data_IF_544928263127
#
_entry.id   IF_544928263127
#
_cell.length_a   1.000
_cell.length_b   1.000
_cell.length_c   1.000
_cell.angle_alpha   90.00
_cell.angle_beta   90.00
_cell.angle_gamma   90.00
#
_symmetry.space_group_name_H-M   'P 1'
#
loop_
_entity.id
_entity.type
_entity.pdbx_description
1 polymer ?
#
# COMPACT_ATOMS: atom_id res chain seq x y z
N UNK A 1 -5.87 -22.89 -3.22
CA UNK A 1 -5.94 -22.17 -2.33
C UNK A 1 -5.64 -20.68 -3.15
N UNK A 2 -5.93 -19.69 -2.64
CA UNK A 2 -5.95 -18.42 -3.81
C UNK A 2 -5.37 -17.12 -2.71
N UNK A 3 -4.20 -17.55 -2.97
CA UNK A 3 -3.68 -16.22 -2.27
C UNK A 3 -2.99 -15.49 -2.99
N UNK A 4 -2.75 -15.26 -3.97
CA UNK A 4 -2.36 -14.19 -4.70
C UNK A 4 -3.46 -13.22 -5.16
N UNK A 5 -4.59 -13.60 -4.99
CA UNK A 5 -5.69 -12.65 -5.47
C UNK A 5 -6.33 -12.12 -4.79
N UNK A 6 -6.98 -10.94 -4.77
CA UNK A 6 -7.63 -10.30 -3.76
C UNK A 6 -9.26 -9.52 -5.07
N UNK A 7 -10.16 -8.91 -4.43
CA UNK A 7 -11.60 -8.63 -4.66
C UNK A 7 -12.23 -9.86 -5.36
N UNK A 8 -13.59 -9.45 -5.67
CA UNK A 8 -14.71 -10.11 -6.13
C UNK A 8 -15.57 -10.04 -7.26
N UNK A 9 -15.47 -8.69 -7.86
CA UNK A 9 -15.72 -7.91 -8.73
C UNK A 9 -14.94 -7.40 -9.81
N UNK A 10 -13.78 -6.52 -8.71
CA UNK A 10 -12.76 -6.12 -9.62
C UNK A 10 -11.04 -7.01 -8.87
N UNK A 11 -11.35 -8.14 -9.67
CA UNK A 11 -10.41 -9.05 -8.98
C UNK A 11 -8.47 -8.69 -9.81
N UNK A 12 -8.12 -8.54 -8.73
CA UNK A 12 -6.46 -7.97 -8.82
C UNK A 12 -5.61 -9.43 -8.82
N UNK A 13 -4.76 -10.30 -9.82
CA UNK A 13 -3.73 -11.32 -9.13
C UNK A 13 -2.90 -10.66 -9.64
N UNK A 14 -1.88 -11.14 -8.61
CA UNK A 14 -0.41 -10.58 -8.64
C UNK A 14 0.61 -11.80 -8.80
N UNK A 15 1.42 -11.61 -9.48
CA UNK A 15 2.38 -13.01 -9.90
C UNK A 15 4.43 -12.54 -9.56
N UNK A 16 4.77 -13.19 -9.83
CA UNK A 16 6.09 -13.17 -10.25
C UNK A 16 6.96 -13.10 -8.82
N UNK A 17 8.02 -12.73 -8.92
CA UNK A 17 9.30 -12.51 -7.43
C UNK A 17 10.00 -11.56 -7.84
N UNK A 18 10.71 -10.78 -6.45
CA UNK A 18 11.68 -9.82 -6.72
C UNK A 18 12.67 -10.38 -7.18
N UNK A 19 13.77 -11.68 -7.33
CA UNK A 19 15.08 -12.10 -8.28
C UNK A 19 14.34 -12.97 -9.47
N UNK A 20 13.27 -13.12 -9.52
CA UNK A 20 12.37 -13.34 -11.25
C UNK A 20 12.82 -12.75 -12.39
N UNK A 21 12.08 -13.22 -13.49
CA UNK A 21 12.28 -12.21 -15.08
C UNK A 21 11.27 -10.99 -14.59
N UNK A 22 10.35 -10.74 -13.84
CA UNK A 22 9.00 -10.40 -14.05
C UNK A 22 8.24 -10.12 -12.62
N UNK A 23 7.85 -8.94 -11.78
CA UNK A 23 6.52 -9.05 -11.19
C UNK A 23 5.29 -8.94 -11.85
N UNK A 24 4.22 -9.16 -11.98
CA UNK A 24 3.17 -8.74 -12.92
C UNK A 24 1.68 -8.72 -12.00
N UNK A 25 0.61 -8.26 -12.97
CA UNK A 25 -0.73 -7.97 -12.15
C UNK A 25 -1.33 -8.26 -13.49
N UNK A 26 -2.48 -8.95 -13.41
CA UNK A 26 -3.34 -9.18 -14.06
C UNK A 26 -4.93 -8.76 -13.44
N UNK A 27 -5.64 -7.84 -13.78
CA UNK A 27 -6.55 -6.71 -13.41
C UNK A 27 -8.00 -7.71 -14.07
N UNK A 28 -8.90 -8.24 -13.42
CA UNK A 28 -10.02 -8.60 -14.27
C UNK A 28 -11.31 -7.78 -13.02
N UNK A 29 -12.55 -7.97 -14.28
CA UNK A 29 -13.44 -7.20 -13.88
C UNK A 29 -13.53 -5.69 -14.10
N UNK A 30 -12.48 -5.00 -14.71
CA UNK A 30 -12.36 -3.50 -14.87
C UNK A 30 -13.59 -3.47 -16.04
N UNK A 31 -14.76 -2.35 -15.89
CA UNK A 31 -15.46 -2.17 -16.69
C UNK A 31 -14.90 -1.79 -18.20
N UNK A 32 -15.57 -2.13 -19.58
CA UNK A 32 -15.15 -2.06 -20.44
C UNK A 32 -15.56 -0.32 -20.84
N UNK A 33 -14.90 0.37 -21.64
CA UNK A 33 -14.76 2.14 -21.76
C UNK A 33 -14.19 2.44 -20.92
N UNK A 34 -13.15 2.66 -20.19
CA UNK A 34 -12.30 3.49 -19.41
C UNK A 34 -11.70 4.01 -20.32
N UNK A 35 -11.67 5.69 -20.00
CA UNK A 35 -9.94 5.55 -20.74
C UNK A 35 -8.95 5.58 -19.93
N UNK A 36 -7.98 4.60 -20.32
CA UNK A 36 -6.78 4.43 -19.57
C UNK A 36 -5.41 4.18 -20.39
N UNK A 37 -4.54 4.69 -20.74
CA UNK A 37 -2.84 4.98 -20.99
C UNK A 37 -2.02 4.14 -20.23
N UNK A 38 -0.82 3.77 -21.08
CA UNK A 38 0.39 3.37 -20.07
C UNK A 38 0.51 3.94 -19.89
N UNK A 39 0.37 5.27 -19.90
CA UNK A 39 1.41 6.68 -19.02
C UNK A 39 0.47 6.95 -17.49
N UNK A 40 -1.02 6.37 -17.82
CA UNK A 40 -1.30 6.67 -16.75
C UNK A 40 -0.53 5.68 -15.64
N UNK A 41 -0.50 4.53 -15.71
CA UNK A 41 -0.44 3.45 -15.01
C UNK A 41 1.82 3.72 -14.74
N UNK A 42 2.28 4.02 -15.63
CA UNK A 42 3.20 4.77 -15.67
C UNK A 42 4.01 5.69 -14.75
N UNK A 43 3.01 6.82 -14.88
CA UNK A 43 3.11 7.66 -13.52
C UNK A 43 2.19 7.42 -12.28
N UNK A 44 2.14 6.57 -12.13
CA UNK A 44 1.69 5.56 -10.47
C UNK A 44 2.58 5.02 -9.86
N UNK A 45 3.86 4.77 -10.85
CA UNK A 45 4.74 3.81 -10.56
C UNK A 45 6.00 4.40 -10.40
N UNK A 46 6.17 5.63 -11.55
CA UNK A 46 7.21 6.49 -10.80
C UNK A 46 6.72 7.27 -9.72
N UNK A 47 5.76 7.66 -9.20
CA UNK A 47 5.44 8.09 -7.85
C UNK A 47 5.91 7.32 -6.67
N UNK A 48 6.34 5.74 -6.77
CA UNK A 48 6.59 4.71 -5.82
C UNK A 48 7.97 5.05 -5.83
N UNK A 49 8.87 5.31 -6.09
CA UNK A 49 10.55 5.71 -6.36
C UNK A 49 10.37 7.51 -5.66
N UNK A 50 10.84 7.46 -4.61
CA UNK A 50 11.20 8.83 -4.21
C UNK A 50 12.53 9.43 -5.35
N UNK A 51 12.80 10.58 -5.32
CA UNK A 51 13.64 11.72 -5.94
C UNK A 51 15.03 11.10 -5.28
N UNK A 52 15.46 11.71 -4.15
CA UNK A 52 16.27 11.09 -3.03
C UNK A 52 16.94 10.28 -2.65
N UNK A 53 18.31 10.37 -3.32
CA UNK A 53 18.90 9.10 -3.18
C UNK A 53 19.30 8.76 -1.54
N UNK A 54 19.63 9.32 -0.60
CA UNK A 54 20.23 9.17 0.50
C UNK A 54 19.73 8.46 1.74
N UNK A 55 17.74 8.13 1.31
CA UNK A 55 16.63 8.10 1.82
C UNK A 55 16.21 6.21 1.39
N UNK A 56 16.75 5.97 0.35
CA UNK A 56 16.34 4.75 0.04
C UNK A 56 17.28 3.80 -0.74
N UNK A 57 16.91 2.62 -0.90
CA UNK A 57 18.33 1.73 -1.17
C UNK A 57 18.75 1.98 -2.87
N UNK A 58 19.89 1.49 -2.66
CA UNK A 58 21.09 1.65 -3.82
C UNK A 58 20.30 0.94 -5.15
N UNK A 59 19.59 0.25 -4.46
CA UNK A 59 18.59 -0.71 -5.88
C UNK A 59 17.65 0.18 -6.52
N UNK A 60 18.03 0.26 -8.30
CA UNK A 60 17.38 0.90 -8.62
C UNK A 60 16.31 -0.11 -10.58
N UNK A 61 15.08 -0.03 -10.03
CA UNK A 61 14.65 -0.27 -11.06
C UNK A 61 13.80 1.00 -11.84
N UNK A 62 13.94 0.79 -12.71
CA UNK A 62 13.13 1.48 -13.65
C UNK A 62 11.80 1.73 -13.40
N UNK A 63 11.29 0.63 -12.97
CA UNK A 63 9.63 0.28 -13.24
C UNK A 63 8.74 0.28 -14.04
N UNK A 64 9.49 0.35 -15.35
CA UNK A 64 8.91 0.40 -16.89
C UNK A 64 7.67 -0.73 -17.00
N UNK A 65 6.29 -0.16 -17.29
CA UNK A 65 5.46 -1.30 -17.32
C UNK A 65 5.38 -1.46 -18.71
N UNK A 66 4.72 -2.74 -18.66
CA UNK A 66 4.38 -2.78 -20.60
C UNK A 66 2.85 -3.73 -20.72
N UNK A 67 1.74 -3.67 -21.62
CA UNK A 67 0.99 -3.76 -21.29
C UNK A 67 0.86 -4.96 -22.27
N UNK A 68 0.12 -5.92 -21.65
CA UNK A 68 -0.22 -6.94 -22.69
C UNK A 68 -1.84 -7.12 -23.25
N UNK A 69 -2.83 -6.85 -22.52
CA UNK A 69 -3.79 -7.11 -22.79
C UNK A 69 -4.81 -6.28 -22.21
N UNK A 70 -6.22 -6.34 -22.09
CA UNK A 70 -7.26 -5.14 -21.69
C UNK A 70 -7.62 -3.76 -22.04
N UNK A 71 -6.26 -3.42 -23.14
CA UNK A 71 -6.58 -2.34 -23.82
C UNK A 71 -6.95 -2.13 -25.55
N UNK A 72 -7.70 -1.23 -25.75
CA UNK A 72 -8.01 -0.90 -27.29
C UNK A 72 -8.24 0.24 -27.22
N UNK A 73 -7.30 1.23 -28.61
CA UNK A 73 -7.43 2.66 -28.43
C UNK A 73 -7.62 3.32 -26.90
N UNK A 74 -6.92 3.19 -26.60
CA UNK A 74 -6.91 3.92 -24.92
C UNK A 74 -7.66 3.68 -24.23
N UNK A 75 -8.59 2.70 -24.31
CA UNK A 75 -9.66 2.10 -23.49
C UNK A 75 -9.79 1.00 -23.48
N UNK A 76 -10.37 0.50 -22.18
CA UNK A 76 -10.77 -1.04 -21.51
C UNK A 76 -11.12 -1.68 -22.28
N UNK A 77 -11.41 -3.08 -22.82
CA UNK A 77 -11.94 -3.62 -23.34
C UNK A 77 -13.01 -4.79 -22.64
N UNK A 78 -12.85 -4.60 -21.21
CA UNK A 78 -13.77 -5.42 -20.81
C UNK A 78 -12.85 -6.65 -20.51
N UNK A 79 -11.93 -7.68 -21.04
CA UNK A 79 -11.18 -8.25 -21.40
C UNK A 79 -9.99 -7.87 -20.11
N UNK A 80 -9.24 -8.57 -19.62
CA UNK A 80 -8.63 -8.72 -18.28
C UNK A 80 -7.11 -7.62 -18.89
N UNK A 81 -6.85 -6.97 -17.75
CA UNK A 81 -5.46 -6.29 -18.31
C UNK A 81 -4.76 -6.63 -17.42
N UNK A 82 -3.66 -7.02 -18.36
CA UNK A 82 -2.50 -7.75 -17.85
C UNK A 82 -1.30 -6.77 -17.86
N UNK A 83 -0.41 -6.90 -16.94
CA UNK A 83 1.07 -5.68 -17.06
C UNK A 83 1.86 -6.28 -16.35
N UNK A 84 2.99 -6.55 -17.14
CA UNK A 84 4.59 -6.91 -16.81
C UNK A 84 5.35 -5.67 -16.40
N UNK A 85 6.38 -5.60 -15.50
CA UNK A 85 7.28 -4.97 -14.95
C UNK A 85 8.53 -5.71 -15.10
N UNK A 86 9.68 -5.48 -15.94
CA UNK A 86 10.85 -6.13 -15.30
C UNK A 86 11.67 -5.63 -14.63
N UNK A 87 11.97 -7.07 -13.70
CA UNK A 87 13.67 -7.06 -13.05
C UNK A 87 14.70 -6.64 -13.72
N UNK A 88 15.58 -5.49 -13.22
CA UNK A 88 16.57 -5.06 -14.08
C UNK A 88 17.53 -5.39 -12.85
N UNK A 89 17.76 -4.57 -11.89
CA UNK A 89 18.75 -4.30 -10.74
C UNK A 89 18.77 -5.70 -10.19
N UNK A 90 19.33 -6.95 -10.40
CA UNK A 90 19.12 -8.31 -9.83
C UNK A 90 20.39 -8.51 -9.20
N UNK A 91 20.96 -8.61 -8.06
CA UNK A 91 22.35 -9.03 -7.66
C UNK A 91 21.85 -10.31 -6.68
N UNK A 92 22.04 -11.42 -6.62
CA UNK A 92 21.47 -12.61 -6.63
C UNK A 92 22.53 -13.31 -5.27
N UNK A 93 23.51 -13.25 -5.73
CA UNK A 93 24.63 -13.41 -4.34
C UNK A 93 24.98 -12.94 -3.51
N UNK A 94 24.32 -11.71 -3.10
CA UNK A 94 23.97 -10.44 -1.63
C UNK A 94 23.03 -11.56 -0.70
N UNK A 95 22.43 -12.64 -1.45
CA UNK A 95 21.57 -13.77 -0.68
C UNK A 95 22.04 -15.02 -0.14
N UNK A 96 23.03 -15.30 -0.73
CA UNK A 96 23.65 -16.48 -0.55
C UNK A 96 23.70 -16.99 0.88
N UNK A 97 23.81 -16.28 1.63
CA UNK A 97 24.17 -16.64 3.05
C UNK A 97 22.95 -16.30 3.64
N UNK A 98 21.58 -15.49 3.47
CA UNK A 98 20.38 -15.76 3.91
C UNK A 98 19.98 -17.10 3.88
N UNK A 99 20.17 -18.21 2.67
CA UNK A 99 19.65 -19.39 2.14
C UNK A 99 19.10 -20.42 3.73
N UNK A 100 20.25 -20.06 4.97
CA UNK A 100 20.29 -21.04 6.00
C UNK A 100 19.94 -20.35 7.39
N UNK A 101 20.60 -18.57 6.78
CA UNK A 101 20.83 -17.78 8.16
C UNK A 101 19.27 -16.92 8.03
N UNK A 102 18.35 -17.63 8.82
CA UNK A 102 17.28 -16.30 8.85
C UNK A 102 17.15 -15.05 9.20
N UNK A 103 16.80 -13.81 8.68
CA UNK A 103 16.82 -12.53 9.56
C UNK A 103 15.72 -12.75 10.01
N UNK A 104 16.08 -12.05 11.75
CA UNK A 104 15.13 -12.00 12.67
C UNK A 104 14.11 -10.72 12.18
N UNK A 105 12.74 -10.77 12.20
CA UNK A 105 11.63 -10.42 12.02
C UNK A 105 11.45 -10.19 10.11
N UNK A 106 11.96 -11.07 9.39
CA UNK A 106 11.68 -11.61 8.09
C UNK A 106 10.66 -12.92 8.79
N UNK A 107 10.48 -13.11 6.68
CA UNK A 107 9.28 -14.23 6.80
C UNK A 107 10.22 -15.46 6.54
N UNK A 108 11.53 -14.89 6.30
CA UNK A 108 12.36 -16.03 6.27
C UNK A 108 12.16 -17.86 6.52
N UNK A 109 12.02 -17.92 7.63
CA UNK A 109 11.81 -18.79 8.39
C UNK A 109 10.51 -19.68 8.32
N UNK A 110 9.28 -18.60 8.12
CA UNK A 110 8.14 -19.59 7.96
C UNK A 110 8.17 -19.84 6.45
N UNK A 111 8.47 -18.66 5.51
CA UNK A 111 8.61 -19.38 4.31
C UNK A 111 9.06 -20.67 3.89
N UNK A 112 9.88 -20.76 4.76
CA UNK A 112 11.01 -22.20 4.27
C UNK A 112 10.47 -23.74 4.98
N UNK A 113 9.66 -22.83 6.26
CA UNK A 113 8.85 -24.42 6.67
C UNK A 113 7.39 -24.79 5.91
N UNK A 114 6.80 -23.62 5.78
CA UNK A 114 5.65 -23.66 5.33
C UNK A 114 5.48 -24.08 3.40
N UNK A 115 6.74 -23.72 2.75
CA UNK A 115 7.19 -24.20 1.07
C UNK A 115 7.74 -25.48 1.17
N UNK A 116 8.37 -26.15 2.56
CA UNK A 116 9.60 -27.28 2.55
C UNK A 116 10.74 -26.60 1.70
N UNK A 117 11.03 -25.81 1.87
CA UNK A 117 12.34 -25.16 1.45
C UNK A 117 12.63 -24.47 -0.18
N UNK A 118 11.67 -24.77 -0.61
CA UNK A 118 10.79 -24.48 -2.55
C UNK A 118 10.98 -23.08 -2.56
N UNK A 119 10.69 -22.09 -1.71
CA UNK A 119 10.48 -21.36 -1.72
C UNK A 119 12.20 -20.28 -2.21
N UNK A 120 11.73 -19.27 -3.58
CA UNK A 120 12.71 -18.26 -3.71
C UNK A 120 12.71 -17.64 -2.79
N UNK A 121 14.13 -17.84 -2.29
CA UNK A 121 15.00 -16.71 -0.90
C UNK A 121 15.39 -15.20 -0.87
N UNK A 122 15.49 -15.55 -2.89
CA UNK A 122 16.58 -14.35 -3.07
C UNK A 122 15.83 -13.14 -3.19
N UNK A 123 16.35 -12.23 -2.60
CA UNK A 123 15.74 -11.30 -1.85
C UNK A 123 14.21 -10.94 -1.84
N UNK A 124 13.88 -11.88 -1.15
CA UNK A 124 12.41 -12.26 -0.09
C UNK A 124 11.44 -12.64 -0.93
N UNK A 125 11.98 -13.27 -2.63
CA UNK A 125 11.39 -13.94 -3.38
C UNK A 125 9.82 -13.15 -3.42
N UNK A 126 8.71 -13.93 -3.65
CA UNK A 126 7.13 -12.83 -3.44
C UNK A 126 6.78 -12.36 -2.27
N UNK A 127 7.86 -12.52 -0.93
CA UNK A 127 7.25 -11.73 -0.19
C UNK A 127 8.35 -10.42 0.19
N UNK A 128 8.35 -10.20 -1.19
CA UNK A 128 9.30 -8.73 -1.68
C UNK A 128 8.62 -7.47 -1.41
N UNK A 129 8.95 -6.56 -0.87
CA UNK A 129 8.93 -5.34 -1.23
C UNK A 129 8.36 -5.04 -2.99
N UNK A 130 9.43 -5.46 -3.48
CA UNK A 130 9.44 -5.70 -4.97
C UNK A 130 8.49 -5.63 -5.97
N UNK A 131 6.92 -6.56 -4.83
CA UNK A 131 5.71 -7.26 -5.04
C UNK A 131 4.70 -6.07 -5.32
N UNK A 132 5.04 -5.24 -4.64
CA UNK A 132 4.43 -3.59 -4.36
C UNK A 132 4.15 -2.71 -5.68
N UNK A 133 5.01 -2.90 -6.98
CA UNK A 133 4.77 -2.55 -8.03
C UNK A 133 3.86 -3.15 -8.62
N UNK A 134 3.42 -4.05 -8.90
CA UNK A 134 2.36 -4.43 -9.11
C UNK A 134 0.92 -4.46 -8.81
N UNK A 135 1.09 -4.02 -7.07
CA UNK A 135 0.04 -3.36 -6.51
C UNK A 135 -0.42 -1.82 -6.97
N UNK A 136 0.63 -1.38 -7.09
CA UNK A 136 0.78 0.41 -7.93
C UNK A 136 0.13 0.18 -8.94
N UNK A 137 0.30 -0.16 -10.26
CA UNK A 137 0.06 -0.79 -11.01
C UNK A 137 -1.38 -1.25 -11.26
N UNK A 138 -2.17 -1.91 -10.71
CA UNK A 138 -3.60 -2.24 -10.38
C UNK A 138 -4.09 -1.43 -9.92
N UNK A 139 -3.48 -0.42 -8.80
CA UNK A 139 -4.63 0.38 -8.20
C UNK A 139 -4.17 1.46 -9.06
N UNK A 140 -3.37 2.55 -9.95
CA UNK A 140 -3.38 3.16 -11.04
C UNK A 140 -4.70 2.68 -11.36
N UNK A 141 -5.11 1.79 -12.50
CA UNK A 141 -6.32 1.67 -12.61
C UNK A 141 -7.68 1.58 -11.95
N UNK A 142 -7.38 1.61 -10.96
CA UNK A 142 -8.52 1.30 -10.08
C UNK A 142 -8.92 2.53 -9.37
N UNK A 143 -7.77 3.61 -9.36
CA UNK A 143 -8.09 4.92 -9.36
C UNK A 143 -8.42 6.02 -10.52
N UNK A 144 -7.80 5.40 -11.75
CA UNK A 144 -8.47 5.68 -12.71
C UNK A 144 -10.15 5.99 -13.33
N UNK A 145 -10.29 4.70 -12.66
CA UNK A 145 -12.11 4.24 -12.96
C UNK A 145 -12.11 4.95 -11.83
N UNK A 146 -12.47 5.05 -10.36
CA UNK A 146 -12.72 5.61 -9.27
C UNK A 146 -13.02 7.05 -9.58
N UNK A 147 -12.31 8.03 -10.43
CA UNK A 147 -11.76 9.42 -10.66
C UNK A 147 -13.20 9.16 -11.53
N UNK A 148 -13.51 8.98 -12.49
CA UNK A 148 -14.61 8.54 -13.47
C UNK A 148 -15.85 9.07 -12.34
N UNK A 149 -15.83 8.41 -11.79
CA UNK A 149 -17.19 8.56 -10.62
C UNK A 149 -17.04 9.86 -9.73
N UNK A 150 -15.80 10.87 -9.95
CA UNK A 150 -15.69 11.56 -8.91
C UNK A 150 -15.32 11.53 -7.33
N UNK A 151 -14.81 10.03 -7.36
CA UNK A 151 -14.19 9.42 -5.78
C UNK A 151 -12.56 9.96 -6.10
N UNK A 152 -12.49 9.85 -4.92
CA UNK A 152 -10.59 10.14 -5.13
C UNK A 152 -10.05 10.01 -4.04
N UNK A 153 -8.98 9.47 -4.01
CA UNK A 153 -8.02 8.46 -3.20
C UNK A 153 -6.82 9.10 -3.00
N UNK A 154 -6.62 9.36 -2.05
CA UNK A 154 -5.22 10.38 -1.80
C UNK A 154 -4.54 9.54 0.17
N UNK A 155 -3.09 9.66 -0.17
CA UNK A 155 -2.50 8.99 0.80
C UNK A 155 -0.82 10.19 0.86
N UNK A 156 -0.60 9.86 2.53
CA UNK A 156 0.38 10.99 2.69
C UNK A 156 1.05 9.58 3.98
N UNK A 157 2.36 10.56 4.51
CA UNK A 157 3.28 10.16 5.52
C UNK A 157 2.26 10.62 7.00
N UNK A 158 2.11 10.14 7.63
CA UNK A 158 1.16 10.88 8.80
C UNK A 158 2.87 10.93 9.87
N UNK A 159 3.13 9.50 9.94
CA UNK A 159 4.69 9.43 10.87
C UNK A 159 5.42 8.51 10.55
N UNK A 160 6.92 9.32 10.60
CA UNK A 160 8.23 8.42 10.80
C UNK A 160 8.92 8.42 12.34
N UNK A 161 9.33 7.21 13.03
CA UNK A 161 10.42 7.21 14.12
C UNK A 161 9.77 8.54 15.55
N UNK A 162 8.47 8.35 15.45
CA UNK A 162 7.98 8.94 16.73
C UNK A 162 7.68 10.45 15.78
N UNK A 163 7.94 11.19 15.01
CA UNK A 163 7.91 12.44 14.10
C UNK A 163 6.84 12.58 13.55
N UNK A 164 5.45 13.05 13.98
CA UNK A 164 4.54 13.23 13.61
C UNK A 164 3.62 14.06 13.19
N UNK A 165 2.54 14.15 12.34
CA UNK A 165 1.49 15.41 11.98
C UNK A 165 0.62 14.97 13.63
N UNK A 166 0.15 16.08 14.29
CA UNK A 166 -0.74 15.95 15.01
C UNK A 166 -2.32 16.15 14.71
N UNK A 167 -2.04 16.76 13.70
CA UNK A 167 -3.29 17.32 13.03
C UNK A 167 -3.59 16.83 12.00
N UNK A 168 -4.92 16.52 11.35
CA UNK A 168 -5.76 16.12 9.64
C UNK A 168 -4.96 17.95 9.01
N UNK A 169 -4.20 17.39 7.90
CA UNK A 169 -3.48 18.15 6.98
C UNK A 169 -4.66 18.76 6.41
N UNK A 170 -4.73 20.01 5.93
CA UNK A 170 -5.65 20.40 4.56
C UNK A 170 -5.88 19.54 3.33
N UNK A 171 -6.80 19.27 2.73
CA UNK A 171 -6.33 18.58 1.43
C UNK A 171 -5.97 18.80 0.03
N UNK A 172 -5.84 20.53 0.26
CA UNK A 172 -5.34 21.07 -0.96
C UNK A 172 -3.06 20.85 -0.70
N UNK A 173 -3.34 21.14 0.57
CA UNK A 173 -1.73 21.17 0.89
C UNK A 173 -1.26 18.88 0.90
N UNK A 174 -2.04 18.20 0.96
CA UNK A 174 -2.13 16.90 0.89
C UNK A 174 -1.99 16.37 -0.54
N UNK A 175 -2.35 16.98 -1.61
CA UNK A 175 -2.44 16.97 -2.91
C UNK A 175 -1.62 17.79 -3.75
N UNK A 176 -0.92 18.76 -3.06
CA UNK A 176 0.24 19.18 -3.56
C UNK A 176 1.58 19.07 -3.72
N UNK A 177 1.37 19.19 -1.59
CA UNK A 177 3.17 18.56 -1.12
C UNK A 177 3.46 17.56 -0.83
N UNK A 178 2.75 16.40 -0.63
CA UNK A 178 3.04 15.48 -0.39
C UNK A 178 4.12 14.56 -1.51
N UNK A 179 3.81 14.56 -2.98
CA UNK A 179 4.88 14.55 -3.83
C UNK A 179 6.00 15.19 -4.06
N UNK A 180 6.16 16.39 -3.44
CA UNK A 180 7.66 17.67 -3.67
C UNK A 180 8.52 16.56 -2.52
N UNK A 181 8.43 16.42 -1.53
CA UNK A 181 9.41 15.68 -0.47
C UNK A 181 9.58 14.21 -0.96
N UNK A 182 10.67 13.71 -0.10
CA UNK A 182 10.84 12.57 -0.38
C UNK A 182 10.49 11.64 0.96
N UNK A 183 9.80 12.26 1.81
CA UNK A 183 9.09 11.36 2.92
C UNK A 183 7.98 11.71 2.75
N UNK A 184 7.05 12.12 1.72
CA UNK A 184 5.64 12.26 1.24
C UNK A 184 4.29 12.55 2.36
N UNK A 185 5.46 13.73 3.11
CA UNK A 185 5.22 14.81 4.10
C UNK A 185 4.33 15.70 3.32
N UNK A 186 2.67 16.39 3.99
CA UNK A 186 2.07 17.25 3.80
C UNK A 186 2.42 18.42 4.17
N UNK A 187 3.06 18.23 5.33
CA UNK A 187 3.96 19.26 5.69
C UNK A 187 5.51 19.38 5.76
N UNK A 188 6.01 20.56 4.95
CA UNK A 188 7.24 20.33 4.76
C UNK A 188 8.32 20.30 6.06
N UNK A 189 7.87 21.35 6.73
CA UNK A 189 8.66 21.08 8.77
C UNK A 189 8.99 19.93 9.21
N UNK A 190 7.43 19.03 8.77
CA UNK A 190 7.68 17.38 9.44
C UNK A 190 8.82 16.65 8.69
N UNK A 191 8.34 17.03 7.15
CA UNK A 191 9.04 16.07 6.27
C UNK A 191 10.34 16.27 6.75
N UNK A 192 11.22 17.64 6.84
CA UNK A 192 12.51 17.67 7.22
C UNK A 192 12.94 16.83 8.16
N UNK A 193 12.47 16.96 9.39
CA UNK A 193 12.17 15.98 10.46
C UNK A 193 12.22 14.36 10.39
N UNK A 194 11.43 14.12 9.58
CA UNK A 194 11.51 13.06 9.60
C UNK A 194 12.53 12.29 8.71
N UNK A 195 12.78 12.77 7.52
CA UNK A 195 14.09 12.65 6.49
C UNK A 195 15.37 12.83 7.75
N UNK A 196 15.63 13.42 8.33
CA UNK A 196 16.97 13.58 9.78
C UNK A 196 16.31 11.89 10.33
N UNK A 197 15.47 11.64 11.32
CA UNK A 197 15.07 10.52 11.81
C UNK A 197 15.63 9.32 11.09
N UNK A 198 15.01 9.36 9.59
CA UNK A 198 15.81 8.19 8.35
C UNK A 198 17.14 8.10 8.48
N UNK A 199 18.05 9.41 8.16
CA UNK A 199 19.21 9.58 7.97
C UNK A 199 20.25 8.82 8.97
N UNK A 200 19.73 8.87 10.34
CA UNK A 200 20.17 8.98 12.30
C UNK A 200 20.54 7.44 11.66
N UNK A 201 18.87 6.83 11.72
CA UNK A 201 18.58 5.19 11.70
C UNK A 201 19.36 4.79 10.70
N UNK A 202 20.03 5.08 9.24
CA UNK A 202 20.80 4.91 8.47
C UNK A 202 21.94 4.64 8.44
N UNK A 203 22.46 5.81 9.49
CA UNK A 203 24.20 6.30 10.32
C UNK A 203 24.32 5.42 11.15
N UNK A 204 23.41 4.34 11.46
CA UNK A 204 23.31 3.97 12.76
C UNK A 204 22.91 2.44 12.32
N UNK A 205 23.21 2.05 10.95
CA UNK A 205 22.95 0.65 10.68
C UNK A 205 21.39 -0.14 10.65
N UNK A 206 20.36 0.95 11.28
CA UNK A 206 19.06 0.23 11.76
C UNK A 206 18.42 1.08 10.98
N UNK A 207 16.83 0.69 10.84
CA UNK A 207 15.79 1.12 10.60
C UNK A 207 14.71 1.82 11.02
N UNK A 208 13.73 2.43 10.93
CA UNK A 208 12.71 2.96 11.39
C UNK A 208 11.49 2.65 10.73
N UNK A 209 10.25 2.52 11.77
CA UNK A 209 8.95 2.15 10.78
C UNK A 209 8.00 3.72 11.19
N UNK A 210 6.66 3.57 10.67
CA UNK A 210 5.91 4.75 10.74
C UNK A 210 4.40 4.20 10.31
N UNK A 211 3.71 5.42 9.88
CA UNK A 211 2.76 4.90 9.74
C UNK A 211 1.66 6.00 8.46
N UNK A 212 1.54 5.60 7.34
CA UNK A 212 0.64 5.92 6.49
C UNK A 212 -1.29 6.49 6.68
N UNK A 213 -1.40 7.71 6.65
CA UNK A 213 -2.47 8.10 6.89
C UNK A 213 -2.92 7.43 4.77
N UNK A 214 -4.29 7.15 4.82
CA UNK A 214 -5.15 7.59 3.32
C UNK A 214 -6.40 7.85 3.58
N UNK A 215 -7.26 8.68 2.85
CA UNK A 215 -8.54 9.32 2.91
C UNK A 215 -9.11 8.68 1.48
N UNK A 216 -10.41 8.57 1.33
CA UNK A 216 -11.29 8.41 0.33
C UNK A 216 -12.07 9.88 0.40
N UNK A 217 -12.21 10.76 -0.77
CA UNK A 217 -13.15 11.29 -0.53
C UNK A 217 -14.04 11.61 -1.99
N UNK A 218 -15.66 11.96 -1.13
CA UNK A 218 -16.91 11.58 -2.14
C UNK A 218 -16.85 10.18 -2.43
N UNK A 219 -17.06 9.49 -1.44
CA UNK A 219 -17.39 7.82 -1.34
C UNK A 219 -19.01 8.31 -1.28
N UNK A 220 -19.48 8.04 -2.35
CA UNK A 220 -20.86 7.64 -1.58
C UNK A 220 -21.78 6.64 -0.69
N UNK A 221 -22.98 7.23 0.35
CA UNK A 221 -23.29 6.08 1.35
C UNK A 221 -23.78 4.83 0.63
N UNK A 222 -23.30 4.29 1.81
CA UNK A 222 -23.68 2.91 1.48
C UNK A 222 -22.62 1.91 0.86
N UNK A 223 -21.40 1.89 0.42
CA UNK A 223 -20.57 1.46 -0.22
C UNK A 223 -20.25 0.37 1.23
N UNK A 224 -20.36 -1.01 0.77
CA UNK A 224 -19.76 -2.05 1.62
C UNK A 224 -21.00 -2.90 1.59
N UNK A 225 -20.55 -4.78 1.86
CA UNK A 225 -21.58 -5.53 2.26
C UNK A 225 -21.66 -6.09 3.82
N UNK A 226 -22.81 -5.48 4.33
CA UNK A 226 -22.49 -6.11 5.86
C UNK A 226 -23.09 -7.45 5.63
N UNK A 227 -22.41 -8.91 6.57
CA UNK A 227 -21.51 -8.04 7.93
C UNK A 227 -20.16 -8.45 7.23
N UNK A 228 -19.53 -9.48 6.47
CA UNK A 228 -18.80 -10.01 6.64
C UNK A 228 -17.32 -9.14 5.29
N UNK A 229 -18.24 -8.82 4.65
CA UNK A 229 -17.83 -7.97 3.40
C UNK A 229 -17.83 -6.49 3.68
N UNK A 230 -18.06 -6.24 5.54
CA UNK A 230 -17.98 -4.53 5.33
C UNK A 230 -16.48 -4.29 4.82
N UNK A 231 -16.87 -2.75 4.58
CA UNK A 231 -15.88 -1.71 3.84
C UNK A 231 -14.62 -1.98 4.55
N UNK A 232 -14.86 -1.64 5.98
CA UNK A 232 -13.46 -1.85 6.87
C UNK A 232 -12.78 -3.22 7.26
N UNK A 233 -13.24 -4.34 6.74
CA UNK A 233 -13.02 -5.26 7.02
C UNK A 233 -12.30 -5.91 5.54
N UNK A 234 -13.29 -5.74 4.37
CA UNK A 234 -12.29 -6.21 2.82
C UNK A 234 -11.03 -5.39 2.64
N UNK A 235 -11.22 -3.71 3.27
CA UNK A 235 -9.75 -3.13 2.99
C UNK A 235 -8.92 -3.10 3.90
N UNK A 236 -8.83 -3.37 5.46
CA UNK A 236 -7.97 -4.40 6.57
C UNK A 236 -7.35 -5.74 5.72
N UNK A 237 -8.57 -6.36 5.48
CA UNK A 237 -7.91 -7.56 4.60
C UNK A 237 -6.61 -6.93 3.57
N UNK A 238 -6.74 -6.10 2.53
CA UNK A 238 -6.01 -6.10 1.56
C UNK A 238 -4.97 -5.28 2.00
N UNK A 239 -4.99 -4.70 2.97
CA UNK A 239 -3.43 -3.34 3.56
C UNK A 239 -3.01 -4.36 4.21
N UNK A 240 -3.75 -5.55 4.94
CA UNK A 240 -2.38 -6.36 5.75
C UNK A 240 -1.81 -7.22 4.31
N UNK A 241 -1.93 -7.24 3.13
CA UNK A 241 -1.23 -8.16 2.34
C UNK A 241 0.02 -6.98 1.72
N UNK A 242 -0.04 -5.84 2.26
CA UNK A 242 1.10 -4.73 2.16
C UNK A 242 2.57 -5.17 3.16
N UNK A 243 3.84 -5.62 2.36
CA UNK A 243 4.61 -5.66 3.34
C UNK A 243 4.99 -4.88 3.52
N UNK A 244 5.42 -5.40 5.61
CA UNK A 244 5.86 -4.62 6.97
C UNK A 244 4.75 -4.30 7.23
N UNK A 245 3.14 -4.19 7.18
CA UNK A 245 2.17 -3.87 7.86
C UNK A 245 1.83 -4.42 8.87
N UNK A 246 1.42 -4.12 10.36
CA UNK A 246 1.29 -4.55 11.48
C UNK A 246 0.01 -3.82 12.14
N UNK A 247 -0.33 -2.72 11.43
CA UNK A 247 -1.94 -2.22 11.75
C UNK A 247 -2.62 -1.47 11.14
N UNK A 248 -3.97 -1.71 10.70
CA UNK A 248 -5.28 -1.15 10.20
C UNK A 248 -5.84 -0.44 11.30
N UNK A 249 -6.10 0.99 11.47
CA UNK A 249 -7.24 1.48 11.91
C UNK A 249 -8.22 2.33 11.62
N UNK A 250 -9.19 2.66 11.44
CA UNK A 250 -10.02 3.24 10.90
C UNK A 250 -10.71 4.86 11.85
N UNK A 251 -10.53 5.89 11.15
CA UNK A 251 -11.38 7.13 12.16
C UNK A 251 -10.41 7.56 13.56
N UNK A 252 -10.87 7.26 14.52
CA UNK A 252 -10.41 7.54 15.87
C UNK A 252 -9.72 6.40 16.06
N UNK A 253 -10.02 5.05 15.58
CA UNK A 253 -9.26 3.98 15.67
C UNK A 253 -9.18 3.60 17.19
N UNK A 254 -7.88 3.33 17.65
CA UNK A 254 -7.70 2.55 19.12
C UNK A 254 -8.07 4.04 20.23
N UNK A 255 -7.94 5.03 19.64
CA UNK A 255 -8.48 6.62 20.36
C UNK A 255 -9.71 5.76 20.73
N UNK A 256 -10.76 5.98 20.09
CA UNK A 256 -12.65 5.64 20.20
C UNK A 256 -12.33 4.73 21.91
N UNK A 257 -11.27 4.19 22.23
CA UNK A 257 -11.36 3.20 23.56
C UNK A 257 -11.17 4.15 24.93
N UNK A 258 -10.71 5.48 24.61
CA UNK A 258 -10.62 6.27 25.41
C UNK A 258 -11.43 7.38 25.41
N UNK A 259 -12.47 7.56 24.60
CA UNK A 259 -13.51 8.43 24.81
C UNK A 259 -14.80 7.53 25.30
N UNK A 260 -15.84 8.69 25.72
CA UNK A 260 -17.00 8.09 26.50
C UNK A 260 -18.41 8.18 24.62
N UNK A 261 -19.35 7.43 24.90
CA UNK A 261 -20.32 7.60 23.73
C UNK A 261 -20.55 8.66 23.24
N UNK A 262 -21.24 9.66 23.87
CA UNK A 262 -21.33 11.22 23.94
C UNK A 262 -20.32 12.10 22.93
N UNK A 263 -18.57 11.63 23.20
CA UNK A 263 -17.60 12.34 22.71
C UNK A 263 -17.22 11.86 21.65
N UNK A 264 -17.95 10.37 21.65
CA UNK A 264 -17.41 9.43 20.50
C UNK A 264 -18.28 9.51 19.18
N UNK A 265 -19.45 9.76 19.58
CA UNK A 265 -20.44 9.40 18.43
C UNK A 265 -20.76 10.88 17.32
N UNK A 266 -20.58 10.56 16.26
CA UNK A 266 -20.47 11.46 15.19
C UNK A 266 -21.86 12.19 14.66
N UNK A 267 -22.12 12.91 15.01
CA UNK A 267 -23.92 14.03 15.35
C UNK A 267 -24.25 14.49 14.21
N UNK A 268 -25.48 13.75 13.37
CA UNK A 268 -25.43 14.31 12.32
C UNK A 268 -26.21 15.57 12.36
N UNK A 269 -26.23 16.49 11.21
CA UNK A 269 -27.14 17.25 10.77
C UNK A 269 -27.07 17.43 9.47
N UNK A 270 -27.68 18.26 9.01
CA UNK A 270 -28.25 18.65 7.67
C UNK A 270 -27.41 19.94 7.04
N UNK A 271 -26.86 20.01 6.02
CA UNK A 271 -25.79 20.69 5.31
C UNK A 271 -25.73 21.08 3.95
N UNK A 272 -26.46 22.11 3.62
CA UNK A 272 -26.56 22.23 2.29
C UNK A 272 -27.60 21.14 1.77
N UNK A 273 -28.71 21.05 1.86
CA UNK A 273 -29.58 19.36 2.12
C UNK A 273 -29.27 18.76 1.72
N UNK A 274 -27.65 18.13 2.02
CA UNK A 274 -27.17 16.64 2.81
C UNK A 274 -27.32 16.08 4.00
N UNK A 275 -27.22 14.89 4.14
CA UNK A 275 -26.78 14.58 5.99
C UNK A 275 -25.48 14.18 6.11
N UNK A 276 -25.05 15.45 6.98
CA UNK A 276 -23.69 15.05 7.10
C UNK A 276 -23.28 15.16 9.17
N UNK A 277 -22.36 14.44 9.19
CA UNK A 277 -21.77 14.63 10.87
C UNK A 277 -20.62 15.55 10.88
N UNK A 278 -20.76 16.49 12.50
CA UNK A 278 -19.74 17.23 12.60
C UNK A 278 -18.92 16.52 12.79
N UNK A 279 -18.46 15.98 13.25
CA UNK A 279 -17.04 14.95 13.35
C UNK A 279 -17.01 13.62 12.52
N UNK A 280 -16.23 13.07 12.41
CA UNK A 280 -15.94 11.58 11.80
C UNK A 280 -14.58 10.82 12.55
N UNK A 281 -15.24 10.64 13.95
CA UNK A 281 -14.86 9.29 14.69
C UNK A 281 -14.41 7.99 14.07
N UNK A 282 -15.70 7.68 13.87
CA UNK A 282 -16.40 6.77 12.76
C UNK A 282 -14.91 6.43 11.63
N UNK A 283 -14.76 7.33 11.19
CA UNK A 283 -13.75 7.48 9.76
C UNK A 283 -14.56 6.97 8.68
N UNK A 284 -15.87 7.65 8.35
CA UNK A 284 -16.39 7.44 7.42
C UNK A 284 -17.49 6.28 7.07
N UNK A 285 -16.86 5.01 8.26
CA UNK A 285 -17.49 4.04 8.60
C UNK A 285 -18.48 3.42 9.72
N UNK A 286 -19.63 3.02 9.35
CA UNK A 286 -20.64 2.33 10.06
C UNK A 286 -21.06 1.45 9.61
N UNK A 287 -21.02 0.42 10.66
CA UNK A 287 -22.27 -1.05 10.49
C UNK A 287 -21.88 -1.73 8.87
N UNK A 288 -20.19 -1.16 8.72
CA UNK A 288 -19.67 -1.77 7.42
C UNK A 288 -19.64 -1.30 6.51
N UNK A 289 -20.79 -0.06 6.43
CA UNK A 289 -20.76 0.81 5.30
C UNK A 289 -19.96 2.22 4.89
N UNK A 290 -20.04 2.91 3.77
CA UNK A 290 -19.90 4.54 4.10
C UNK A 290 -20.97 5.20 4.29
N UNK A 291 -20.07 6.24 5.12
CA UNK A 291 -21.29 7.13 5.66
C UNK A 291 -21.80 8.26 4.85
N UNK A 292 -20.43 8.83 3.64
CA UNK A 292 -20.89 9.56 2.81
C UNK A 292 -20.13 11.06 3.07
N UNK A 293 -19.59 10.62 4.01
CA UNK A 293 -18.44 11.46 5.53
C UNK A 293 -16.66 10.66 4.57
N UNK A 294 -15.47 11.71 4.69
CA UNK A 294 -14.38 11.10 3.73
C UNK A 294 -13.98 9.31 4.90
N UNK A 295 -13.60 8.28 4.10
CA UNK A 295 -13.40 7.60 4.43
C UNK A 295 -11.91 8.07 5.07
N UNK A 296 -11.67 7.35 6.45
CA UNK A 296 -10.14 7.52 7.16
C UNK A 296 -9.67 6.70 7.50
N UNK A 297 -8.74 5.85 7.20
CA UNK A 297 -7.63 4.83 7.67
C UNK A 297 -6.36 5.70 7.89
N UNK A 298 -5.52 4.69 8.31
CA UNK A 298 -4.34 4.27 9.10
C UNK A 298 -4.13 3.06 8.95
N UNK A 299 -2.40 3.04 8.67
CA UNK A 299 -1.55 2.03 8.48
C UNK A 299 0.03 2.14 8.97
N UNK A 300 0.12 1.20 9.95
CA UNK A 300 1.38 1.15 10.55
C UNK A 300 1.93 0.01 10.26
N UNK A 301 3.39 0.46 9.53
CA UNK A 301 4.42 -0.21 9.04
C UNK A 301 5.46 -0.26 10.02
N UNK A 302 5.97 -1.60 10.57
CA UNK A 302 6.81 -2.00 11.06
C UNK A 302 8.24 -1.41 10.68
N UNK A 303 9.16 -1.39 11.27
CA UNK A 303 10.72 -0.96 10.65
C UNK A 303 11.58 -2.48 9.20
N UNK A 304 11.96 -1.95 8.36
CA UNK A 304 12.49 -3.14 7.95
C UNK A 304 13.27 -4.09 8.52
N UNK A 305 13.33 -4.85 8.63
CA UNK A 305 13.90 -6.42 9.10
C UNK A 305 15.74 -6.37 8.69
N UNK A 306 15.89 -6.01 7.50
CA UNK A 306 17.06 -6.45 7.22
C UNK A 306 18.04 -4.81 6.95
N UNK A 307 19.04 -4.93 8.67
CA UNK A 307 19.27 -3.98 9.00
C UNK A 307 21.17 -4.43 8.91
N UNK A 308 22.05 -3.66 8.99
CA UNK A 308 23.23 -3.53 8.83
C UNK A 308 24.01 -4.13 10.42
N UNK A 309 22.86 -3.69 11.38
CA UNK A 309 23.36 -3.72 13.06
C UNK A 309 23.51 -5.25 13.38
N UNK A 310 24.69 -6.08 13.38
CA UNK A 310 24.55 -7.73 14.03
C UNK A 310 23.09 -7.80 14.98
N UNK A 311 22.52 -8.99 14.81
CA UNK A 311 21.35 -9.64 15.42
C UNK A 311 21.55 -11.13 15.85
N UNK A 312 20.84 -11.58 16.85
CA UNK A 312 21.21 -12.91 17.14
C UNK A 312 20.13 -13.89 16.10
N UNK A 313 20.50 -14.76 15.73
CA UNK A 313 19.72 -15.09 14.48
C UNK A 313 20.05 -16.92 14.91
N UNK A 314 19.86 -18.30 13.68
CA UNK A 314 19.69 -19.05 13.60
C UNK A 314 20.15 -19.58 12.07
N UNK A 315 20.94 -20.53 12.08
CA UNK A 315 21.09 -21.26 10.92
C UNK A 315 20.15 -22.98 10.93
N UNK A 316 19.04 -22.98 10.21
CA UNK A 316 18.12 -23.88 10.28
C UNK A 316 18.41 -25.04 9.80
N UNK A 317 19.57 -25.23 9.06
CA UNK A 317 20.07 -26.11 8.32
C UNK A 317 20.97 -26.82 9.52
N UNK A 318 21.55 -26.39 9.93
CA UNK A 318 22.61 -26.64 11.36
C UNK A 318 21.87 -26.91 12.67
N UNK A 319 20.86 -26.15 12.77
CA UNK A 319 20.02 -25.94 13.79
C UNK A 319 21.22 -25.41 15.10
N UNK A 320 21.65 -24.50 14.90
CA UNK A 320 22.51 -23.74 15.35
C UNK A 320 22.56 -22.30 15.58
N UNK A 321 22.89 -21.39 16.79
CA UNK A 321 22.54 -20.25 16.66
C UNK A 321 23.66 -19.55 15.78
N UNK A 322 23.11 -18.08 15.64
CA UNK A 322 23.90 -17.59 14.76
C UNK A 322 23.94 -15.87 14.83
N UNK A 323 24.50 -15.89 14.35
CA UNK A 323 24.19 -13.86 13.75
C UNK A 323 24.68 -13.27 12.91
N UNK A 324 24.04 -12.13 12.46
CA UNK A 324 23.96 -12.02 11.22
C UNK A 324 23.21 -10.20 11.29
N UNK A 325 24.46 -9.78 10.77
CA UNK A 325 24.37 -8.14 10.11
C UNK A 325 24.32 -8.77 8.41
N UNK A 326 22.99 -8.25 7.93
CA UNK A 326 22.34 -7.97 6.67
C UNK A 326 22.97 -6.72 6.14
N UNK A 327 23.94 -7.37 5.13
CA UNK A 327 25.62 -6.38 4.03
C UNK A 327 24.03 -6.49 2.58
N UNK A 328 24.24 -4.57 2.11
CA UNK A 328 23.46 -5.02 1.17
C UNK A 328 22.34 -3.53 1.22
N UNK A 329 21.37 -3.37 -0.17
CA UNK A 329 20.90 -1.99 -0.68
C UNK A 329 20.03 -2.51 0.18
N UNK A 330 19.18 -2.00 1.30
CA UNK A 330 18.23 -2.14 2.06
C UNK A 330 17.79 -0.84 2.29
N UNK A 331 16.32 -0.44 2.52
CA UNK A 331 15.78 0.63 2.81
C UNK A 331 15.68 0.85 4.33
N UNK A 332 16.40 2.38 4.71
CA UNK A 332 16.28 2.45 6.70
C UNK A 332 14.53 2.75 7.02
N UNK A 333 14.19 3.07 5.63
CA UNK A 333 12.64 3.37 6.34
C UNK A 333 11.47 3.18 4.93
N UNK A 334 10.93 2.19 4.73
CA UNK A 334 9.79 1.97 4.04
C UNK A 334 8.16 3.11 3.50
N UNK A 335 8.41 3.54 4.85
CA UNK A 335 6.74 4.14 4.91
C UNK A 335 6.77 5.14 3.33
N UNK A 336 8.03 6.38 3.10
CA UNK A 336 7.72 6.84 1.88
C UNK A 336 7.20 6.07 0.76
N UNK A 337 7.51 4.74 0.50
CA UNK A 337 7.58 4.04 -0.64
C UNK A 337 6.38 3.20 -0.99
N UNK A 338 5.51 3.44 0.76
CA UNK A 338 4.39 2.89 1.05
C UNK A 338 2.82 3.73 0.89
N UNK A 339 3.30 4.78 0.79
CA UNK A 339 2.36 5.92 0.50
C UNK A 339 1.63 5.39 -0.79
N UNK A 340 2.23 5.47 -2.24
CA UNK A 340 1.51 4.93 -3.13
C UNK A 340 0.77 3.99 -3.42
N UNK A 341 1.78 2.68 -2.83
CA UNK A 341 0.77 1.14 -2.31
C UNK A 341 -0.49 1.69 -1.87
N UNK A 342 -0.02 2.02 -0.42
CA UNK A 342 -1.58 2.06 0.37
C UNK A 342 -2.95 3.19 -0.71
N UNK A 343 -2.59 4.13 -1.18
CA UNK A 343 -3.67 4.61 -1.57
C UNK A 343 -4.14 3.75 -3.04
N UNK A 344 -3.08 2.62 -4.07
CA UNK A 344 -3.30 2.04 -4.68
C UNK A 344 -4.24 1.03 -4.11
N UNK A 345 -3.44 0.31 -3.01
CA UNK A 345 -4.18 -0.71 -2.37
C UNK A 345 -5.88 -0.28 -2.13
N UNK A 346 -6.07 1.02 -1.33
CA UNK A 346 -7.34 1.34 -1.18
C UNK A 346 -8.25 1.65 -2.10
N UNK A 347 -7.50 2.14 -3.44
CA UNK A 347 -8.37 2.58 -4.42
C UNK A 347 -8.87 0.81 -4.86
N UNK A 348 -8.20 -0.22 -4.78
CA UNK A 348 -8.39 -1.59 -5.30
C UNK A 348 -9.88 -2.26 -4.39
N UNK A 349 -9.74 -2.10 -3.19
CA UNK A 349 -11.15 -2.30 -2.38
C UNK A 349 -11.80 -1.49 -2.58
N UNK A 350 -11.88 -0.50 -2.67
CA UNK A 350 -13.11 0.82 -3.13
C UNK A 350 -14.07 0.46 -4.00
N UNK A 351 -12.91 0.20 -5.42
CA UNK A 351 -13.65 -0.27 -6.67
C UNK A 351 -14.33 -1.37 -6.77
N UNK A 352 -13.49 -2.87 -5.99
CA UNK A 352 -14.70 -3.68 -6.19
C UNK A 352 -15.46 -3.61 -5.79
N UNK A 353 -16.01 -2.95 -4.43
CA UNK A 353 -16.63 -2.63 -3.15
C UNK A 353 -17.99 -1.93 -3.97
N UNK A 354 -17.98 -0.67 -4.94
CA UNK A 354 -18.91 0.07 -5.92
C UNK A 354 -19.04 -0.65 -7.06
N UNK A 355 -18.62 -1.56 -7.67
CA UNK A 355 -18.91 -2.51 -8.70
C UNK A 355 -19.91 -3.66 -7.93
N UNK A 356 -19.60 -4.01 -7.23
CA UNK A 356 -20.24 -5.10 -6.14
C UNK A 356 -21.92 -4.46 -5.71
N UNK A 357 -21.60 -3.36 -5.16
CA UNK A 357 -22.68 -2.19 -4.69
C UNK A 357 -23.54 -1.80 -5.95
N UNK A 358 -23.29 -2.04 -7.40
CA UNK A 358 -23.85 -1.79 -8.36
C UNK A 358 -24.27 -0.16 -8.67
N UNK A 359 -22.95 0.64 -8.45
CA UNK A 359 -22.39 2.24 -8.30
C UNK A 359 -21.58 2.29 -9.36
N UNK A 360 -20.82 1.30 -9.83
CA UNK A 360 -20.51 1.53 -11.11
C UNK A 360 -20.83 0.03 -12.13
N UNK A 361 -21.25 0.65 -13.22
CA UNK A 361 -21.83 -0.29 -14.05
C UNK A 361 -20.61 -1.27 -15.24
N UNK A 362 -21.05 -1.80 -15.94
CA UNK A 362 -19.69 -3.30 -16.60
C UNK A 362 -19.25 -1.98 -17.85
N UNK A 363 -20.38 -1.44 -18.02
CA UNK A 363 -19.97 -0.37 -19.58
C UNK A 363 -19.61 0.86 -19.10
N UNK A 364 -18.85 2.04 -19.35
CA UNK A 364 -18.70 2.94 -19.08
C UNK A 364 -19.23 3.48 -20.90
N UNK A 365 -20.66 4.03 -20.81
CA UNK A 365 -20.86 5.11 -21.81
C UNK A 365 -20.11 6.17 -21.82
N UNK A 366 -19.91 6.72 -22.52
CA UNK A 366 -18.94 8.42 -23.01
C UNK A 366 -20.25 9.36 -23.30
#
# INVERSE_FOLDING_TARGET
MWSNSIGKAFVVTCFGESHGPVVGVTVDGCPAGLSLTVDDIQRALDMRIPQEKDVVSARREPDIVELFSGVFQDHTTGAPVTLHIRNKDVKSSDYDSLKDVVRPGHADYPAKVKYGGFSDYRGGGRLSGRMTAAFVAAGAIAQRLLSAFGVEVLAYTQAIDGVRLDNPPNIEAVKKVTYENSMRCPDPVLAEKMHQAVINAKTDGDSVGGVVECTVLSLPVGVGEPLFDAIDSELAKILFGIPAVKGVEFGAGFQATRLKGSENNDQYVIKEGKVVTLTNNSGGVLGGMSTGMPLLLRVAFKPPSSIAKEQKTVNVSQMEEAKLGVKGRHDPCVVPKAVPVVQGMVAIGVADLMIRGGMIPRVLKS
#
